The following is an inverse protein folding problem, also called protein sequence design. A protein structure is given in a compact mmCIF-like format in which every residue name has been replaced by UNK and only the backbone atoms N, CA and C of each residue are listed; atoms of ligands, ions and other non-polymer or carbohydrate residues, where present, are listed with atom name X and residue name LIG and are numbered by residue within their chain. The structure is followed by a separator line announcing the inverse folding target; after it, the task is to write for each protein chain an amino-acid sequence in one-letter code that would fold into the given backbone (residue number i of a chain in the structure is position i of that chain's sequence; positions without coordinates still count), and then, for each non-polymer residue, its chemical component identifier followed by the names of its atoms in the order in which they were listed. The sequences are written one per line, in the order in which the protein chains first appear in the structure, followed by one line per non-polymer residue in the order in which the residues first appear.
data_IF_313453678341
#
_entry.id   IF_313453678341
#
_cell.length_a   1.000
_cell.length_b   1.000
_cell.length_c   1.000
_cell.angle_alpha   90.00
_cell.angle_beta   90.00
_cell.angle_gamma   90.00
#
_symmetry.space_group_name_H-M   'P 1'
#
loop_
_entity.id
_entity.type
_entity.pdbx_description
1 polymer ?
#
# COMPACT_ATOMS: atom_id res chain seq x y z
N UNK A 1 11.41 -20.74 3.65
CA UNK A 1 9.98 -21.92 3.24
C UNK A 1 10.72 -22.21 1.35
N UNK A 2 10.55 -23.33 1.42
CA UNK A 2 10.62 -24.35 -0.12
C UNK A 2 9.81 -23.54 -0.65
N UNK A 3 11.15 -22.83 -2.29
CA UNK A 3 10.29 -22.25 -3.27
C UNK A 3 9.64 -23.31 -3.55
N UNK A 4 8.03 -23.33 -3.58
CA UNK A 4 7.28 -24.12 -4.55
C UNK A 4 7.65 -23.88 -6.24
N UNK A 5 8.19 -24.93 -6.99
CA UNK A 5 8.80 -24.61 -8.05
C UNK A 5 7.73 -24.03 -9.09
N UNK A 6 7.54 -23.09 -9.66
CA UNK A 6 6.67 -22.49 -10.86
C UNK A 6 6.00 -23.84 -11.66
N UNK A 7 4.78 -23.83 -11.37
CA UNK A 7 4.94 -24.83 -12.21
C UNK A 7 4.57 -25.14 -13.48
N UNK A 8 4.06 -25.49 -14.60
CA UNK A 8 4.40 -25.43 -16.39
C UNK A 8 2.59 -24.46 -15.95
N UNK A 9 1.68 -24.86 -15.45
CA UNK A 9 0.29 -24.62 -15.35
C UNK A 9 0.81 -23.16 -15.07
N UNK A 10 1.50 -22.89 -14.43
CA UNK A 10 1.46 -21.39 -13.77
C UNK A 10 1.93 -20.58 -14.93
N UNK A 11 3.10 -21.03 -15.57
CA UNK A 11 3.57 -20.32 -16.41
C UNK A 11 2.40 -20.16 -17.79
N UNK A 12 1.69 -21.25 -17.96
CA UNK A 12 0.68 -20.94 -19.28
C UNK A 12 -0.35 -20.27 -18.55
N UNK A 13 -0.73 -20.15 -17.49
CA UNK A 13 -1.71 -19.34 -17.07
C UNK A 13 -1.08 -17.75 -17.00
N UNK A 14 0.04 -17.75 -16.69
CA UNK A 14 0.27 -16.19 -16.67
C UNK A 14 0.74 -16.00 -18.20
N UNK A 15 0.94 -16.75 -18.92
CA UNK A 15 0.92 -16.65 -20.73
C UNK A 15 -0.33 -15.70 -21.12
N UNK A 16 -1.02 -16.89 -21.15
CA UNK A 16 -2.51 -16.33 -21.08
C UNK A 16 -3.49 -14.83 -20.34
N UNK A 17 -3.38 -15.03 -19.37
CA UNK A 17 -3.54 -13.77 -18.96
C UNK A 17 -2.79 -12.32 -19.49
N UNK A 18 -1.38 -12.52 -19.62
CA UNK A 18 -1.02 -11.35 -20.37
C UNK A 18 -0.97 -11.22 -22.28
N UNK A 19 -1.88 -12.52 -22.52
CA UNK A 19 -2.30 -12.14 -23.95
C UNK A 19 -3.61 -11.99 -23.85
N UNK A 20 -4.32 -11.84 -22.59
CA UNK A 20 -5.96 -10.88 -21.90
C UNK A 20 -6.70 -12.23 -22.75
N UNK A 21 -6.33 -13.47 -22.77
CA UNK A 21 -6.51 -14.60 -23.20
C UNK A 21 -8.28 -14.84 -22.94
N UNK A 22 -9.51 -14.90 -23.72
CA UNK A 22 -10.78 -15.00 -23.25
C UNK A 22 -10.79 -16.70 -22.62
N UNK A 23 -12.07 -16.88 -21.70
CA UNK A 23 -12.27 -18.50 -21.67
C UNK A 23 -11.99 -19.97 -22.86
N UNK A 24 -12.48 -18.79 -23.67
CA UNK A 24 -13.20 -19.67 -24.78
C UNK A 24 -12.15 -20.01 -25.91
N UNK A 25 -10.69 -19.04 -25.58
CA UNK A 25 -10.18 -19.14 -26.61
C UNK A 25 -8.63 -19.97 -25.80
N UNK A 26 -9.10 -20.18 -24.45
CA UNK A 26 -7.72 -20.71 -23.63
C UNK A 26 -7.46 -22.73 -24.37
N UNK A 27 -5.97 -22.87 -24.19
CA UNK A 27 -5.74 -24.37 -24.77
C UNK A 27 -6.89 -25.55 -23.83
N UNK A 28 -7.63 -26.37 -24.81
CA UNK A 28 -8.58 -27.05 -24.73
C UNK A 28 -7.87 -28.22 -22.77
N UNK A 29 -6.95 -27.91 -22.90
CA UNK A 29 -5.64 -28.66 -21.72
C UNK A 29 -6.21 -27.84 -20.35
N UNK A 30 -5.87 -26.00 -20.29
CA UNK A 30 -5.83 -25.12 -19.10
C UNK A 30 -7.90 -25.30 -18.95
N UNK A 31 -8.47 -25.41 -19.76
CA UNK A 31 -10.45 -25.34 -19.79
C UNK A 31 -10.59 -26.55 -18.64
N UNK A 32 -9.71 -27.79 -19.49
CA UNK A 32 -9.74 -29.12 -18.68
C UNK A 32 -9.45 -28.72 -16.81
N UNK A 33 -8.81 -28.08 -16.69
CA UNK A 33 -7.94 -28.44 -15.51
C UNK A 33 -8.64 -26.96 -14.60
N UNK A 34 -8.57 -26.17 -15.48
CA UNK A 34 -9.44 -24.92 -14.30
C UNK A 34 -10.66 -25.66 -14.56
N UNK A 35 -11.43 -26.00 -15.06
CA UNK A 35 -13.02 -26.48 -14.96
C UNK A 35 -14.52 -26.02 -14.88
N UNK A 36 -13.97 -24.52 -15.10
CA UNK A 36 -15.22 -23.24 -15.02
C UNK A 36 -14.62 -21.94 -15.83
N UNK A 37 -15.31 -21.37 -16.40
CA UNK A 37 -15.11 -20.12 -16.60
C UNK A 37 -14.89 -19.31 -15.54
N UNK A 38 -15.75 -19.17 -14.21
CA UNK A 38 -15.16 -18.60 -12.91
C UNK A 38 -13.96 -18.88 -12.76
N UNK A 39 -13.52 -20.29 -12.06
CA UNK A 39 -12.35 -20.47 -11.95
C UNK A 39 -11.25 -19.27 -12.89
N UNK A 40 -11.22 -19.67 -13.78
CA UNK A 40 -10.39 -18.69 -14.61
C UNK A 40 -10.74 -17.17 -14.40
N UNK A 41 -11.87 -16.64 -14.64
CA UNK A 41 -11.93 -15.34 -13.91
C UNK A 41 -11.21 -14.89 -11.85
N UNK A 42 -10.75 -16.43 -11.20
CA UNK A 42 -10.57 -16.21 -10.14
C UNK A 42 -9.29 -16.20 -10.53
N UNK A 43 -8.44 -17.13 -11.63
CA UNK A 43 -7.22 -16.93 -11.85
C UNK A 43 -6.52 -16.18 -11.90
N UNK A 44 -7.21 -14.98 -12.90
CA UNK A 44 -6.87 -13.76 -13.51
C UNK A 44 -6.83 -12.94 -12.72
N UNK A 45 -8.06 -12.63 -11.87
CA UNK A 45 -8.04 -11.62 -10.89
C UNK A 45 -6.48 -12.01 -9.70
N UNK A 46 -6.62 -12.89 -9.23
CA UNK A 46 -5.57 -13.65 -8.40
C UNK A 46 -4.06 -12.90 -8.89
N UNK A 47 -3.76 -13.41 -10.51
CA UNK A 47 -2.33 -13.00 -11.08
C UNK A 47 -2.54 -11.39 -10.63
N UNK A 48 -3.11 -10.85 -11.03
CA UNK A 48 -3.28 -9.01 -11.77
C UNK A 48 -2.95 -8.79 -9.98
N UNK A 49 -3.61 -9.25 -9.33
CA UNK A 49 -3.22 -8.17 -7.46
C UNK A 49 -2.51 -9.28 -7.24
N UNK A 50 -1.80 -10.33 -7.25
CA UNK A 50 -0.07 -10.97 -6.71
C UNK A 50 0.44 -10.07 -7.55
N UNK A 51 0.33 -8.95 -8.41
CA UNK A 51 1.47 -7.84 -9.56
C UNK A 51 0.93 -6.83 -9.47
N UNK A 52 0.12 -6.86 -8.29
CA UNK A 52 -0.57 -5.00 -7.56
C UNK A 52 -0.62 -4.41 -8.89
N UNK A 53 -1.17 -4.75 -10.60
CA UNK A 53 -1.39 -4.04 -11.60
C UNK A 53 -2.75 -3.12 -11.24
N UNK A 54 -3.04 -2.03 -11.65
CA UNK A 54 -4.11 -0.97 -11.55
C UNK A 54 -5.03 -1.49 -12.56
N UNK A 55 -6.25 -1.89 -12.15
CA UNK A 55 -7.55 -2.35 -12.60
C UNK A 55 -7.60 -2.25 -14.18
N UNK A 56 -7.56 -0.94 -13.90
CA UNK A 56 -8.28 -0.49 -15.70
C UNK A 56 -7.22 -0.94 -16.83
N UNK A 57 -6.07 -1.23 -16.21
CA UNK A 57 -4.85 -1.64 -17.15
C UNK A 57 -4.91 -2.94 -17.28
N UNK A 58 -5.32 -3.10 -16.82
CA UNK A 58 -5.00 -5.07 -16.43
C UNK A 58 -6.36 -5.66 -16.82
N UNK A 59 -5.96 -7.52 -17.03
CA UNK A 59 -7.15 -8.04 -17.44
C UNK A 59 -8.55 -8.23 -16.74
N UNK A 60 -8.09 -7.99 -15.05
CA UNK A 60 -8.84 -8.00 -14.48
C UNK A 60 -10.57 -7.71 -14.60
N UNK A 61 -9.70 -6.31 -15.45
CA UNK A 61 -10.87 -4.87 -15.26
C UNK A 61 -12.31 -5.75 -15.98
N UNK A 62 -12.21 -6.69 -17.04
CA UNK A 62 -12.89 -7.48 -17.95
C UNK A 62 -13.59 -8.60 -17.09
N UNK A 63 -13.36 -8.90 -15.87
CA UNK A 63 -13.77 -10.30 -15.29
C UNK A 63 -14.19 -9.93 -13.74
N UNK A 64 -13.91 -8.58 -13.56
CA UNK A 64 -14.64 -8.57 -12.36
C UNK A 64 -14.45 -6.91 -11.79
N UNK A 65 -15.83 -6.12 -10.79
CA UNK A 65 -15.41 -5.13 -10.41
C UNK A 65 -14.66 -4.22 -10.03
N UNK A 66 -14.28 -2.94 -9.88
CA UNK A 66 -12.90 -2.62 -9.68
C UNK A 66 -12.66 -2.33 -8.50
N UNK A 67 -14.52 -2.16 -7.40
CA UNK A 67 -14.39 -2.35 -5.72
C UNK A 67 -13.85 -3.45 -4.94
N UNK A 68 -14.48 -4.84 -5.86
CA UNK A 68 -14.10 -5.89 -5.73
C UNK A 68 -12.71 -6.28 -5.88
N UNK A 69 -12.19 -6.21 -6.79
CA UNK A 69 -10.23 -6.10 -7.24
C UNK A 69 -9.73 -5.49 -6.29
N UNK A 70 -9.92 -4.37 -5.61
CA UNK A 70 -9.06 -3.57 -4.85
C UNK A 70 -9.77 -4.00 -3.83
N UNK A 71 -10.67 -4.76 -2.98
CA UNK A 71 -11.00 -5.27 -1.59
C UNK A 71 -10.18 -6.46 -1.68
N UNK A 72 -9.95 -7.23 -2.56
CA UNK A 72 -9.44 -8.79 -2.62
C UNK A 72 -7.79 -8.42 -2.45
N UNK A 73 -7.45 -6.99 -3.24
CA UNK A 73 -5.90 -6.95 -3.73
C UNK A 73 -5.56 -6.31 -1.97
N UNK A 74 -6.59 -5.42 -1.04
CA UNK A 74 -6.15 -5.20 -0.13
C UNK A 74 -5.79 -6.06 1.27
N UNK A 75 -6.88 -7.28 0.66
CA UNK A 75 -7.31 -8.59 1.78
C UNK A 75 -5.95 -9.35 1.32
N UNK A 76 -5.41 -9.86 0.37
CA UNK A 76 -3.70 -10.23 -0.34
C UNK A 76 -2.79 -9.64 0.46
N UNK A 77 -3.30 -8.31 0.07
CA UNK A 77 -1.90 -7.66 0.94
C UNK A 77 -1.67 -7.96 2.60
N UNK A 78 -3.09 -7.99 3.33
CA UNK A 78 -3.06 -7.98 4.69
C UNK A 78 -2.60 -9.65 5.00
N UNK A 79 -3.11 -10.66 4.52
CA UNK A 79 -2.77 -11.47 4.07
C UNK A 79 -1.34 -12.25 4.53
N UNK A 80 -0.38 -11.45 3.08
CA UNK A 80 0.28 -11.83 2.78
C UNK A 80 1.87 -11.23 3.45
N UNK A 81 1.14 -10.59 4.90
CA UNK A 81 2.10 -9.34 5.72
C UNK A 81 3.07 -10.04 6.30
N UNK A 82 2.77 -11.52 6.66
CA UNK A 82 4.36 -12.28 7.25
C UNK A 82 5.27 -12.95 6.32
N UNK A 83 4.60 -12.77 4.94
CA UNK A 83 6.11 -13.37 4.33
C UNK A 83 6.83 -12.71 3.86
N UNK A 84 8.28 -13.10 4.61
CA UNK A 84 9.60 -12.76 4.47
C UNK A 84 9.82 -13.29 3.12
N UNK A 85 9.94 -11.85 2.69
CA UNK A 85 10.83 -12.17 1.22
C UNK A 85 12.23 -12.49 0.99
N UNK A 86 12.86 -13.31 1.52
CA UNK A 86 14.19 -13.66 1.34
C UNK A 86 14.79 -13.09 -0.13
N UNK A 87 15.61 -12.14 -0.30
CA UNK A 87 16.34 -11.78 -1.86
C UNK A 87 16.11 -10.35 -2.40
N UNK A 88 17.18 -9.15 -2.15
CA UNK A 88 17.11 -8.27 -3.16
C UNK A 88 17.68 -8.94 -4.24
N UNK A 89 17.12 -9.33 -5.10
CA UNK A 89 17.20 -9.03 -6.67
C UNK A 89 17.97 -7.84 -6.88
N UNK A 90 18.60 -7.30 -7.30
CA UNK A 90 19.45 -6.57 -7.93
C UNK A 90 19.50 -6.51 -9.42
N UNK A 91 18.59 -6.18 -10.18
CA UNK A 91 18.48 -6.27 -11.49
C UNK A 91 18.12 -4.65 -12.57
N UNK A 92 19.20 -4.33 -12.89
CA UNK A 92 19.51 -2.79 -13.26
C UNK A 92 18.17 -1.79 -14.11
N UNK A 93 18.15 -0.76 -13.67
CA UNK A 93 17.37 0.02 -14.50
C UNK A 93 15.89 0.04 -14.21
N UNK A 94 15.27 -0.88 -13.57
CA UNK A 94 13.71 -0.61 -12.93
C UNK A 94 13.54 -0.56 -11.20
N UNK A 95 14.00 -0.29 -10.83
CA UNK A 95 14.39 -0.50 -9.20
C UNK A 95 12.85 -0.59 -8.02
N UNK A 96 12.45 0.67 -8.82
CA UNK A 96 11.11 1.48 -8.05
C UNK A 96 9.69 -0.16 -8.21
N UNK A 97 9.74 -0.34 -9.48
CA UNK A 97 8.90 -1.07 -10.21
C UNK A 97 9.02 -2.69 -9.62
N UNK A 98 10.01 -2.72 -9.37
CA UNK A 98 10.54 -4.37 -9.21
C UNK A 98 10.30 -4.34 -7.50
N UNK A 99 10.79 -3.32 -6.67
CA UNK A 99 10.81 -3.00 -4.81
C UNK A 99 8.93 -3.22 -4.99
N UNK A 100 8.34 -2.34 -5.37
CA UNK A 100 7.15 -2.31 -5.41
C UNK A 100 5.86 -3.82 -5.10
N UNK A 101 6.77 -4.35 -6.13
CA UNK A 101 6.02 -5.67 -6.71
C UNK A 101 6.52 -6.98 -5.72
N UNK A 102 7.62 -6.93 -4.83
CA UNK A 102 7.96 -8.49 -4.32
C UNK A 102 7.78 -7.71 -2.95
N UNK A 103 7.62 -6.44 -2.61
CA UNK A 103 7.54 -5.98 -1.11
C UNK A 103 5.79 -6.38 -0.88
N UNK A 104 4.78 -7.48 -0.69
CA UNK A 104 3.89 -7.58 -0.37
C UNK A 104 3.34 -6.73 1.04
N UNK A 105 4.15 -6.40 1.71
CA UNK A 105 3.72 -5.54 3.26
C UNK A 105 4.14 -4.19 3.01
N UNK A 106 4.67 -3.70 1.94
CA UNK A 106 4.70 -2.09 1.60
C UNK A 106 3.09 -1.57 1.18
N UNK A 107 2.82 -0.20 1.86
CA UNK A 107 1.68 0.33 1.29
C UNK A 107 1.43 0.44 -0.37
N UNK A 108 0.61 0.35 -0.86
CA UNK A 108 0.72 0.47 -2.82
C UNK A 108 0.47 1.94 -2.51
N UNK A 109 1.62 2.72 -2.75
CA UNK A 109 1.74 3.86 -3.06
C UNK A 109 1.10 3.87 -4.61
N UNK A 110 1.55 3.31 -5.55
CA UNK A 110 1.67 3.56 -7.18
C UNK A 110 -0.64 3.20 -7.25
N UNK A 111 -0.89 3.06 -6.16
CA UNK A 111 -2.72 2.84 -6.19
C UNK A 111 -3.13 3.46 -5.05
N UNK A 112 -2.20 4.59 -4.40
CA UNK A 112 -3.18 5.58 -4.11
C UNK A 112 -4.55 6.61 -3.86
N UNK A 113 -4.02 6.66 -5.03
CA UNK A 113 -5.89 7.44 -5.96
C UNK A 113 -6.71 6.42 -5.57
N UNK A 114 -6.97 5.36 -6.13
CA UNK A 114 -7.81 4.70 -5.75
C UNK A 114 -8.51 4.00 -4.46
N UNK A 115 -6.65 3.38 -3.22
CA UNK A 115 -6.94 3.20 -2.15
C UNK A 115 -7.45 4.56 -0.97
N UNK A 116 -6.61 5.42 -1.38
CA UNK A 116 -6.80 6.60 -0.60
C UNK A 116 -7.99 7.44 -0.89
N UNK A 117 -8.20 7.63 -1.82
CA UNK A 117 -9.53 8.44 -2.52
C UNK A 117 -10.71 7.52 -1.92
N UNK A 118 -10.93 6.57 -2.77
CA UNK A 118 -12.19 6.00 -2.86
C UNK A 118 -12.28 4.40 -1.49
N UNK A 119 -11.08 4.15 -1.42
CA UNK A 119 -11.24 3.25 -0.17
C UNK A 119 -11.25 3.48 1.44
N UNK A 120 -10.74 5.06 1.51
CA UNK A 120 -10.76 5.84 2.78
C UNK A 120 -9.59 5.20 3.17
N UNK A 121 -8.26 3.88 2.68
CA UNK A 121 -7.59 3.76 3.47
C UNK A 121 -5.70 4.84 3.31
N UNK A 122 -5.84 5.85 4.56
CA UNK A 122 -4.50 6.37 4.44
C UNK A 122 -3.17 5.42 4.50
N UNK A 123 -2.32 5.94 4.08
CA UNK A 123 -0.59 4.89 4.46
C UNK A 123 -0.64 4.29 6.03
N UNK A 124 -0.75 6.12 6.65
CA UNK A 124 -1.09 5.60 8.24
C UNK A 124 -2.01 4.34 9.04
N UNK A 125 -3.04 4.55 8.11
CA UNK A 125 -3.95 3.59 8.80
C UNK A 125 -4.07 2.19 8.26
N UNK A 126 -3.44 2.16 7.00
CA UNK A 126 -2.74 1.04 6.82
C UNK A 126 -1.80 0.52 7.42
N UNK A 127 -0.13 1.08 8.21
CA UNK A 127 0.74 0.81 8.97
C UNK A 127 0.09 0.38 9.79
N UNK A 128 -0.70 1.41 10.54
CA UNK A 128 -1.03 0.88 12.03
C UNK A 128 -2.14 -0.55 12.06
N UNK A 129 -2.94 -0.94 10.63
CA UNK A 129 -3.35 -1.68 10.71
C UNK A 129 -1.96 -3.26 10.37
N UNK A 130 -0.91 -3.03 9.90
CA UNK A 130 0.00 -3.93 9.47
C UNK A 130 0.65 -4.34 11.00
N UNK A 131 0.78 -3.11 11.68
CA UNK A 131 1.16 -3.09 13.25
C UNK A 131 0.49 -4.29 14.01
N UNK A 132 -0.83 -3.93 14.10
CA UNK A 132 -2.06 -4.71 14.67
C UNK A 132 -1.86 -6.09 14.19
N UNK A 133 -1.68 -6.38 13.45
CA UNK A 133 -1.85 -7.76 12.76
C UNK A 133 -0.32 -8.24 13.46
N UNK A 134 0.69 -7.71 13.11
CA UNK A 134 2.50 -8.43 13.58
C UNK A 134 2.15 -8.90 14.94
N UNK A 135 1.25 -8.00 16.07
CA UNK A 135 1.37 -7.90 17.22
C UNK A 135 0.31 -8.93 17.71
N UNK A 136 -1.15 -8.94 17.28
CA UNK A 136 -1.92 -9.86 17.22
C UNK A 136 -1.41 -11.56 16.56
N UNK A 137 -0.16 -11.83 15.96
CA UNK A 137 -0.32 -12.92 15.29
C UNK A 137 1.00 -12.87 16.18
N UNK A 138 1.68 -12.59 17.17
CA UNK A 138 2.48 -12.53 18.08
C UNK A 138 4.16 -12.59 17.75
N UNK A 139 4.23 -12.02 16.35
CA UNK A 139 4.95 -11.85 15.67
C UNK A 139 6.06 -10.94 16.00
N UNK A 140 7.57 -11.44 16.18
CA UNK A 140 8.75 -10.04 16.34
C UNK A 140 8.39 -8.87 15.86
N UNK A 141 8.94 -7.77 15.93
CA UNK A 141 8.90 -6.43 14.85
C UNK A 141 9.78 -6.67 13.96
N UNK A 142 11.14 -7.55 13.90
CA UNK A 142 11.69 -7.96 13.22
C UNK A 142 11.31 -8.76 11.94
N UNK A 143 9.95 -9.14 11.77
CA UNK A 143 9.35 -10.00 10.86
C UNK A 143 9.10 -8.79 9.72
N UNK A 144 8.66 -7.88 10.41
CA UNK A 144 8.57 -6.45 8.82
C UNK A 144 9.92 -6.35 8.25
N UNK A 145 9.65 -6.03 7.28
CA UNK A 145 10.58 -5.88 6.10
C UNK A 145 11.40 -4.26 6.04
N UNK A 146 12.57 -4.35 6.35
CA UNK A 146 13.13 -2.80 6.24
C UNK A 146 12.50 -1.63 5.39
N UNK A 147 11.83 -1.75 4.45
CA UNK A 147 10.80 -0.79 3.96
C UNK A 147 9.80 -0.49 4.33
N UNK A 148 9.11 -1.64 4.92
CA UNK A 148 8.07 -1.41 5.12
C UNK A 148 8.17 -0.77 6.99
N UNK A 149 9.06 -1.22 7.76
CA UNK A 149 9.13 -0.62 9.06
C UNK A 149 9.79 0.57 8.90
N UNK A 150 10.69 1.13 8.07
CA UNK A 150 11.32 2.41 8.08
C UNK A 150 10.10 3.26 7.89
N UNK A 151 8.90 3.19 6.59
CA UNK A 151 7.97 4.10 5.98
C UNK A 151 6.84 3.73 7.22
N UNK A 152 6.23 2.84 7.99
CA UNK A 152 5.78 2.80 8.97
C UNK A 152 6.34 3.17 10.41
N UNK A 153 7.31 3.43 10.68
CA UNK A 153 8.22 4.45 12.03
C UNK A 153 8.07 5.56 11.53
N UNK A 154 7.98 6.08 10.24
CA UNK A 154 8.38 8.17 9.70
C UNK A 154 6.86 8.24 9.59
N UNK A 155 5.59 7.14 9.69
CA UNK A 155 4.05 7.54 9.54
C UNK A 155 3.11 7.68 10.71
N UNK A 156 3.80 6.27 12.03
CA UNK A 156 3.14 5.87 13.12
C UNK A 156 4.08 6.41 14.58
N UNK A 157 5.81 6.74 14.26
CA UNK A 157 6.01 6.52 15.06
C UNK A 157 6.92 5.20 16.04
N UNK A 158 5.87 4.38 15.40
CA UNK A 158 6.38 2.98 15.91
C UNK A 158 7.82 2.07 15.73
N UNK A 159 8.90 2.27 16.56
CA UNK A 159 10.11 1.88 15.84
C UNK A 159 9.98 0.51 16.59
N UNK A 160 10.91 -0.93 16.67
CA UNK A 160 11.20 -1.56 17.07
C UNK A 160 10.96 -1.31 18.99
N UNK A 161 11.41 -0.30 19.63
CA UNK A 161 11.74 0.15 20.84
C UNK A 161 10.25 -0.02 21.27
N UNK A 162 8.97 1.04 20.79
CA UNK A 162 8.13 1.46 20.36
C UNK A 162 7.19 0.07 20.79
N UNK A 163 7.45 -0.51 19.75
CA UNK A 163 6.42 -2.15 19.35
C UNK A 163 7.00 -2.99 20.40
N UNK A 164 7.78 -3.10 21.02
CA UNK A 164 8.41 -4.42 22.47
C UNK A 164 7.47 -3.59 23.19
N UNK A 165 7.43 -2.53 23.50
CA UNK A 165 6.76 -1.52 24.89
C UNK A 165 5.77 -1.80 24.92
N UNK A 166 4.81 -1.89 23.93
CA UNK A 166 3.29 -2.29 23.61
C UNK A 166 3.39 -3.67 23.36
N UNK A 167 4.01 -4.41 23.08
CA UNK A 167 3.68 -5.78 23.52
C UNK A 167 4.60 -6.16 25.13
N UNK A 168 5.13 -5.72 25.89
CA UNK A 168 5.14 -5.75 26.90
C UNK A 168 3.97 -5.55 27.64
N UNK A 169 3.25 -4.07 27.30
CA UNK A 169 2.30 -3.36 28.35
C UNK A 169 0.77 -4.67 27.83
N UNK A 170 0.52 -4.84 26.92
CA UNK A 170 0.10 -6.05 26.38
C UNK A 170 -0.03 -7.50 27.10
N UNK A 171 0.97 -8.10 27.19
CA UNK A 171 1.60 -9.61 27.97
C UNK A 171 1.20 -9.04 29.84
N UNK A 172 1.38 -7.89 30.31
CA UNK A 172 1.70 -8.08 31.70
C UNK A 172 -0.27 -7.53 31.58
N UNK A 173 -0.80 -7.24 31.12
CA UNK A 173 -2.37 -7.50 31.43
C UNK A 173 -3.24 -8.13 31.12
N UNK A 174 -2.73 -9.32 30.55
CA UNK A 174 -3.37 -10.50 30.24
C UNK A 174 -3.82 -10.56 29.46
N UNK A 175 -4.20 -9.50 28.45
CA UNK A 175 -4.74 -9.03 27.24
C UNK A 175 -4.38 -9.72 26.10
N UNK A 176 -3.59 -10.20 25.87
CA UNK A 176 -3.01 -10.74 24.44
C UNK A 176 -3.95 -11.65 23.89
N UNK A 177 -4.83 -12.65 24.72
CA UNK A 177 -6.11 -13.67 24.13
C UNK A 177 -7.24 -12.70 23.80
N UNK A 178 -7.26 -11.07 24.51
CA UNK A 178 -8.31 -10.52 23.95
C UNK A 178 -8.01 -9.47 23.26
N UNK A 179 -6.65 -9.56 22.54
CA UNK A 179 -6.27 -8.26 21.54
C UNK A 179 -7.06 -8.07 20.25
N UNK A 180 -8.05 -7.35 20.19
CA UNK A 180 -8.98 -7.75 19.51
C UNK A 180 -8.63 -5.92 18.70
N UNK A 181 -8.91 -5.74 17.70
CA UNK A 181 -9.01 -4.29 16.86
C UNK A 181 -9.34 -2.82 17.70
N UNK A 182 -9.83 -3.10 18.82
CA UNK A 182 -10.10 -2.54 19.83
C UNK A 182 -9.64 -1.86 20.45
N UNK A 183 -9.00 -2.64 21.45
CA UNK A 183 -7.78 -3.00 22.41
C UNK A 183 -6.57 -2.54 21.83
N UNK A 184 -6.07 -2.79 20.91
CA UNK A 184 -5.25 -2.57 19.91
C UNK A 184 -4.65 -0.80 19.26
N UNK A 185 -6.12 -0.10 19.20
CA UNK A 185 -6.20 0.94 19.20
C UNK A 185 -6.42 1.68 20.14
N UNK A 186 -6.17 1.48 21.66
CA UNK A 186 -5.62 2.07 22.54
C UNK A 186 -4.31 2.40 23.02
N UNK A 187 -3.29 1.64 22.04
CA UNK A 187 -1.70 1.58 22.37
C UNK A 187 -1.33 2.17 20.94
N UNK A 188 -2.02 1.94 19.90
CA UNK A 188 -1.43 2.34 18.71
C UNK A 188 -1.74 4.11 18.33
N UNK A 189 -1.20 4.68 17.98
CA UNK A 189 -1.49 6.24 17.42
C UNK A 189 -2.72 5.92 16.77
N UNK A 190 -3.19 7.04 16.80
CA UNK A 190 -5.26 7.94 16.28
C UNK A 190 -4.33 8.72 15.50
N UNK A 191 -3.54 9.50 15.30
CA UNK A 191 -2.96 10.48 14.34
C UNK A 191 -1.62 10.07 13.56
N UNK A 192 -1.28 10.45 12.64
CA UNK A 192 0.24 10.69 12.02
C UNK A 192 1.03 11.35 12.58
N UNK A 193 2.02 10.80 12.39
CA UNK A 193 3.41 11.41 13.29
C UNK A 193 3.51 12.80 12.28
N UNK A 194 4.07 14.09 12.49
CA UNK A 194 4.94 14.84 11.46
C UNK A 194 5.96 14.53 10.61
N UNK A 195 6.22 14.96 9.48
CA UNK A 195 7.49 14.57 8.65
C UNK A 195 7.37 15.54 7.87
N UNK A 196 8.59 15.72 7.49
CA UNK A 196 8.58 16.57 6.55
C UNK A 196 7.94 16.34 4.74
N UNK A 197 7.14 17.43 4.38
CA UNK A 197 6.80 16.94 3.02
C UNK A 197 7.75 18.04 2.54
N UNK A 198 7.75 17.36 0.85
CA UNK A 198 8.64 18.31 -0.15
C UNK A 198 7.87 19.03 -0.64
N UNK A 199 8.30 20.45 -0.73
CA UNK A 199 7.50 21.35 -1.63
C UNK A 199 6.67 21.22 -3.03
N UNK A 200 7.50 19.82 -3.59
CA UNK A 200 6.64 20.10 -4.93
C UNK A 200 5.97 18.39 -4.56
N UNK A 201 5.52 18.26 -3.52
CA UNK A 201 4.42 16.81 -4.17
C UNK A 201 3.09 16.97 -3.57
N UNK A 202 2.51 16.45 -4.53
CA UNK A 202 1.28 16.92 -4.74
C UNK A 202 0.33 16.35 -3.66
N UNK A 203 -0.64 17.31 -3.31
CA UNK A 203 -1.95 17.10 -2.09
C UNK A 203 -2.83 16.74 -2.98
N UNK A 204 -3.66 15.61 -2.71
CA UNK A 204 -4.72 14.75 -2.99
C UNK A 204 -5.73 14.87 -2.54
N UNK A 205 -7.04 14.97 -2.81
CA UNK A 205 -8.16 14.78 -1.88
C UNK A 205 -8.82 13.65 -1.92
N UNK A 206 -9.42 13.38 -1.11
CA UNK A 206 -10.15 11.61 -0.72
C UNK A 206 -11.50 12.41 -1.15
N UNK A 207 -12.55 11.11 -1.23
CA UNK A 207 -13.83 11.11 -1.56
C UNK A 207 -14.47 11.55 -0.21
N UNK A 208 -14.87 12.53 0.03
CA UNK A 208 -15.65 13.07 1.08
C UNK A 208 -16.84 12.66 1.72
N UNK A 209 -17.32 12.41 2.90
CA UNK A 209 -18.92 12.48 3.42
C UNK A 209 -19.52 13.52 3.13
N UNK A 210 -21.18 13.53 3.75
CA UNK A 210 -21.72 14.68 3.60
C UNK A 210 -21.32 15.69 5.24
N UNK A 211 -21.00 14.52 6.48
CA UNK A 211 -20.50 15.03 7.68
C UNK A 211 -19.19 15.65 7.35
N UNK A 212 -18.26 15.09 6.86
CA UNK A 212 -16.72 15.74 6.79
C UNK A 212 -16.80 17.00 6.13
N UNK A 213 -17.39 17.30 5.41
CA UNK A 213 -17.86 18.29 4.02
C UNK A 213 -18.42 19.63 5.16
N UNK A 214 -19.14 19.44 5.86
CA UNK A 214 -19.89 20.43 6.99
C UNK A 214 -19.36 20.42 8.04
N UNK A 215 -18.12 20.19 8.23
CA UNK A 215 -17.10 20.21 9.06
C UNK A 215 -16.11 21.03 8.94
N UNK A 216 -15.81 21.23 7.53
CA UNK A 216 -14.62 22.39 6.76
C UNK A 216 -14.61 24.03 7.47
N UNK A 217 -13.35 24.27 7.69
CA UNK A 217 -13.53 25.66 7.77
C UNK A 217 -13.32 26.47 6.57
N UNK A 218 -13.83 28.26 6.70
CA UNK A 218 -13.59 28.48 5.12
C UNK A 218 -12.36 28.27 4.66
N UNK A 219 -11.08 28.49 4.88
CA UNK A 219 -10.09 28.10 4.71
C UNK A 219 -9.76 26.80 4.34
N UNK A 220 -9.94 26.19 4.76
CA UNK A 220 -10.00 24.47 4.13
C UNK A 220 -10.86 24.12 3.11
N UNK A 221 -12.40 25.02 3.17
CA UNK A 221 -12.95 25.16 1.60
C UNK A 221 -12.15 25.68 0.74
N UNK A 222 -11.83 26.93 0.57
CA UNK A 222 -10.90 27.34 -0.31
C UNK A 222 -10.06 26.53 -0.57
N UNK A 223 -8.91 25.68 0.46
CA UNK A 223 -7.86 24.59 -0.36
C UNK A 223 -8.61 23.75 -0.85
N UNK A 224 -9.69 23.24 -0.48
CA UNK A 224 -10.13 21.70 -1.36
C UNK A 224 -10.59 22.52 -2.99
N UNK A 225 -11.26 23.67 -3.38
CA UNK A 225 -11.73 24.29 -4.04
C UNK A 225 -10.57 24.65 -5.38
N UNK A 226 -9.51 25.18 -4.47
CA UNK A 226 -7.98 25.36 -5.28
C UNK A 226 -7.74 23.84 -6.01
N UNK A 227 -7.93 22.83 -4.96
CA UNK A 227 -7.37 21.40 -5.14
C UNK A 227 -7.90 20.84 -6.74
N UNK A 228 -9.52 21.36 -6.12
CA UNK A 228 -10.58 20.59 -7.51
C UNK A 228 -10.09 21.53 -8.63
N UNK A 229 -9.44 22.77 -9.19
CA UNK A 229 -9.50 23.46 -9.84
C UNK A 229 -8.59 22.93 -11.19
N UNK A 230 -7.54 22.56 -10.64
CA UNK A 230 -6.69 21.77 -10.94
C UNK A 230 -5.67 22.19 -12.13
N UNK A 231 -5.41 23.79 -11.18
CA UNK A 231 -4.62 24.62 -11.68
C UNK A 231 -2.78 23.86 -11.25
N UNK A 232 -2.75 23.44 -10.33
CA UNK A 232 -1.63 22.91 -9.38
C UNK A 232 -1.93 22.25 -7.93
N UNK A 233 -1.46 21.60 -7.76
CA UNK A 233 -1.50 20.63 -6.80
C UNK A 233 -0.44 20.37 -5.71
N UNK A 234 1.12 21.01 -5.88
CA UNK A 234 1.82 20.84 -5.26
C UNK A 234 1.50 21.93 -4.03
N UNK A 235 2.38 20.98 -2.58
CA UNK A 235 2.12 21.47 -1.57
C UNK A 235 2.60 23.14 -1.08
N UNK A 236 3.78 23.40 -2.04
CA UNK A 236 4.48 24.81 -1.56
C UNK A 236 2.80 25.97 -1.91
N UNK A 237 2.07 25.42 -2.97
CA UNK A 237 0.89 25.98 -3.07
C UNK A 237 -0.53 26.45 -1.97
N UNK A 238 -0.11 26.12 -0.78
CA UNK A 238 -1.04 26.07 0.10
C UNK A 238 -0.64 26.33 1.49
N UNK A 239 -1.07 26.30 2.75
CA UNK A 239 -1.01 27.01 3.93
C UNK A 239 -1.15 25.89 4.48
N UNK A 240 0.22 25.57 5.15
CA UNK A 240 1.12 24.04 5.58
C UNK A 240 0.17 23.64 6.62
N UNK A 241 -0.21 24.73 7.80
CA UNK A 241 -1.27 23.97 8.83
C UNK A 241 -2.71 23.99 8.17
N UNK A 242 -3.58 24.74 7.36
CA UNK A 242 -4.90 23.92 6.86
C UNK A 242 -4.58 22.86 6.33
N UNK A 243 -3.07 22.24 5.39
CA UNK A 243 -2.91 20.90 4.97
C UNK A 243 -2.85 19.99 6.28
N UNK A 244 -2.03 20.50 6.90
CA UNK A 244 -1.75 19.39 8.48
C UNK A 244 -2.87 18.75 8.69
N UNK A 245 -3.93 19.58 9.33
CA UNK A 245 -5.28 19.55 9.83
C UNK A 245 -6.18 18.60 8.96
N UNK A 246 -6.09 19.23 7.70
CA UNK A 246 -6.63 17.87 6.26
C UNK A 246 -6.08 16.63 6.46
N UNK A 247 -4.78 16.33 6.60
CA UNK A 247 -3.86 15.24 6.41
C UNK A 247 -3.99 14.37 7.82
N UNK A 248 -4.30 15.08 8.68
CA UNK A 248 -4.76 14.35 10.58
C UNK A 248 -5.89 13.93 10.65
N UNK A 249 -6.62 14.37 9.88
CA UNK A 249 -8.36 14.01 9.86
C UNK A 249 -8.56 12.86 8.48
N UNK A 250 -7.39 12.95 7.82
CA UNK A 250 -7.57 11.70 6.81
C UNK A 250 -8.30 12.19 5.45
N UNK A 251 -8.54 13.52 4.81
CA UNK A 251 -8.63 13.92 3.90
C UNK A 251 -8.45 14.59 2.73
N UNK A 252 -6.62 14.63 2.97
CA UNK A 252 -5.69 14.45 1.98
C UNK A 252 -4.81 13.32 2.00
N UNK A 253 -4.07 13.31 1.44
CA UNK A 253 -2.92 12.18 1.04
C UNK A 253 -2.08 13.17 -0.03
N UNK A 254 -0.69 12.43 0.40
CA UNK A 254 0.27 13.33 -0.61
C UNK A 254 0.55 12.41 -1.86
N UNK A 255 1.01 12.48 -2.72
CA UNK A 255 1.15 11.62 -4.35
C UNK A 255 2.75 12.77 -4.43
N UNK A 256 3.87 11.70 -4.68
CA UNK A 256 5.02 11.83 -5.23
C UNK A 256 4.75 11.97 -6.96
N UNK A 257 4.82 13.19 -7.53
CA UNK A 257 4.22 12.62 -9.24
C UNK A 257 5.68 12.42 -9.51
N UNK A 258 5.55 11.23 -10.81
CA UNK A 258 6.84 10.40 -11.17
C UNK A 258 6.53 10.47 -13.08
N UNK A 259 7.04 11.53 -13.35
CA UNK A 259 6.96 11.62 -15.34
C UNK A 259 7.71 10.32 -15.89
N UNK A 260 7.30 10.57 -17.03
CA UNK A 260 8.40 9.42 -17.75
C UNK A 260 9.72 9.55 -18.14
N UNK A 261 10.32 10.99 -17.93
CA UNK A 261 11.64 11.40 -18.74
C UNK A 261 12.43 11.66 -16.82
N UNK A 262 11.45 11.32 -15.85
CA UNK A 262 12.71 11.06 -14.56
C UNK A 262 13.34 10.05 -14.43
N UNK A 263 15.10 10.34 -14.02
CA UNK A 263 15.39 10.08 -13.61
C UNK A 263 15.73 9.43 -11.75
N UNK A 264 15.87 8.52 -11.65
CA UNK A 264 16.09 7.57 -9.73
C UNK A 264 17.46 7.61 -9.81
N UNK A 265 18.50 8.56 -9.00
CA UNK A 265 20.11 8.19 -8.96
C UNK A 265 19.64 7.29 -7.34
N UNK A 266 20.02 6.09 -7.43
CA UNK A 266 20.24 5.29 -6.61
C UNK A 266 21.62 5.55 -6.08
N UNK A 267 21.74 5.89 -4.92
CA UNK A 267 22.98 5.93 -4.24
C UNK A 267 23.53 4.55 -3.97
N UNK A 268 24.63 3.93 -4.67
CA UNK A 268 25.06 2.90 -3.99
C UNK A 268 25.89 3.40 -2.58
N UNK A 269 25.10 2.68 -1.25
CA UNK A 269 25.35 2.60 -0.01
C UNK A 269 26.34 1.57 0.18
N UNK A 270 27.26 1.82 0.50
CA UNK A 270 28.66 0.75 0.91
C UNK A 270 27.73 -0.07 2.19
N UNK A 271 26.57 0.56 2.81
CA UNK A 271 26.30 -0.45 4.05
C UNK A 271 24.66 -0.23 3.52
N UNK A 272 23.85 -1.31 4.40
CA UNK A 272 22.32 -1.58 3.93
C UNK A 272 21.53 -0.63 4.28
N UNK A 273 21.81 0.69 4.88
CA UNK A 273 20.81 1.78 4.73
C UNK A 273 20.84 2.88 4.21
N UNK A 274 19.92 2.87 3.19
CA UNK A 274 18.90 3.59 2.52
C UNK A 274 18.96 4.77 3.23
N UNK A 275 19.54 5.93 3.06
CA UNK A 275 19.45 7.17 3.51
C UNK A 275 17.70 7.73 3.46
N UNK A 276 17.14 8.32 4.70
CA UNK A 276 15.79 8.45 4.61
C UNK A 276 15.62 9.50 3.73
N UNK A 277 16.10 10.12 2.95
CA UNK A 277 16.10 11.42 2.01
C UNK A 277 16.09 10.45 0.25
N UNK A 278 17.03 9.85 0.27
CA UNK A 278 16.91 8.63 -1.14
C UNK A 278 15.32 7.64 -0.98
N UNK A 279 14.94 7.31 0.52
CA UNK A 279 13.91 6.62 0.85
C UNK A 279 12.56 7.28 0.34
N UNK A 280 12.60 8.76 0.79
CA UNK A 280 11.10 9.10 0.38
C UNK A 280 10.48 8.72 -1.07
N UNK A 281 12.26 9.14 -1.82
CA UNK A 281 11.74 9.24 -3.51
C UNK A 281 11.47 7.44 -3.96
N UNK A 282 12.33 6.32 -3.10
CA UNK A 282 11.43 4.84 -3.61
C UNK A 282 10.37 4.60 -3.26
N UNK A 283 9.72 4.93 -2.05
CA UNK A 283 8.07 4.88 -1.79
C UNK A 283 7.24 5.23 -2.22
N UNK A 284 7.35 6.08 -3.18
CA UNK A 284 6.21 6.54 -4.09
C UNK A 284 6.38 6.64 -5.65
#
# INVERSE_FOLDING_TARGET
MQHTPVTIEDQLISKAVREECQWENLPKRLQSILGSKDEWHRRVTAHCIKKRLLWNTCFACKVCKEGEYYEDMMRYLRKNLAVRVDGLLFKRGSLILIAVNNYPQLFPYHLAEYVCRVMRISPFRYYCDMIFEVMRNEQPYDSIPNFSAADAFRLTGIGRNEFIDIMNKCRSKKIMWKLNKSIAKDFLPTLPVDFPIDPWWGVCLVNFTIEEFKKLSEDEMATIDKICKEEANAYFLFDPEVIKGLYQRGLVYFDVPVYQDDRFKVKLLDSLFLDSYVFSYFLF
#
